data_IF_165743767398
#
_entry.id   IF_165743767398
#
_cell.length_a   1.000
_cell.length_b   1.000
_cell.length_c   1.000
_cell.angle_alpha   90.00
_cell.angle_beta   90.00
_cell.angle_gamma   90.00
#
_symmetry.space_group_name_H-M   'P 1'
#
loop_
_entity.id
_entity.type
_entity.pdbx_description
1 polymer ?
#
# COMPACT_ATOMS: atom_id res chain seq x y z
N UNK A 1 9.53 -20.73 -14.14
CA UNK A 1 9.10 -19.26 -13.19
C UNK A 1 8.24 -18.87 -13.53
N UNK A 2 6.65 -18.92 -12.79
CA UNK A 2 5.89 -17.99 -13.26
C UNK A 2 5.79 -16.67 -13.17
N UNK A 3 5.62 -15.77 -13.96
CA UNK A 3 5.81 -14.19 -13.95
C UNK A 3 5.29 -13.96 -12.61
N UNK A 4 6.45 -13.14 -11.98
CA UNK A 4 5.66 -12.31 -10.45
C UNK A 4 4.45 -11.06 -10.84
N UNK A 5 3.69 -11.24 -10.88
CA UNK A 5 2.54 -9.77 -11.17
C UNK A 5 3.02 -8.76 -10.08
N UNK A 6 2.89 -7.68 -10.40
CA UNK A 6 3.43 -6.39 -10.47
C UNK A 6 2.15 -6.04 -9.09
N UNK A 7 1.13 -6.15 -10.05
CA UNK A 7 -0.18 -5.69 -9.03
C UNK A 7 -1.22 -6.95 -9.76
N UNK A 8 -2.50 -6.45 -9.22
CA UNK A 8 -3.26 -7.83 -9.00
C UNK A 8 -3.08 -9.13 -8.46
N UNK A 9 -2.37 -9.12 -7.41
CA UNK A 9 -1.98 -10.48 -6.40
C UNK A 9 -3.60 -10.73 -6.05
N UNK A 10 -3.24 -11.96 -5.79
CA UNK A 10 -4.17 -12.48 -4.85
C UNK A 10 -4.53 -12.12 -3.54
N UNK A 11 -3.45 -11.48 -2.75
CA UNK A 11 -3.66 -10.85 -1.58
C UNK A 11 -4.47 -9.35 -1.75
N UNK A 12 -3.92 -8.92 -2.68
CA UNK A 12 -4.57 -7.31 -3.26
C UNK A 12 -5.99 -7.74 -3.76
N UNK A 13 -6.02 -8.43 -4.44
CA UNK A 13 -7.77 -8.64 -4.67
C UNK A 13 -8.79 -8.99 -3.29
N UNK A 14 -8.11 -9.69 -2.84
CA UNK A 14 -8.36 -10.55 -1.31
C UNK A 14 -8.92 -9.03 -0.51
N UNK A 15 -7.84 -8.78 -0.46
CA UNK A 15 -8.35 -6.84 0.49
C UNK A 15 -9.27 -5.97 -0.60
N UNK A 16 -9.07 -6.14 -1.48
CA UNK A 16 -10.35 -5.04 -2.13
C UNK A 16 -11.38 -5.72 -2.53
N UNK A 17 -11.42 -6.72 -2.67
CA UNK A 17 -13.42 -7.28 -2.44
C UNK A 17 -13.65 -7.25 -0.50
N UNK A 18 -12.77 -7.50 -0.07
CA UNK A 18 -13.38 -7.25 1.43
C UNK A 18 -13.61 -5.62 1.51
N UNK A 19 -12.87 -4.57 1.33
CA UNK A 19 -13.00 -3.59 1.21
C UNK A 19 -14.79 -2.91 0.73
N UNK A 20 -14.83 -4.04 -0.80
CA UNK A 20 -15.68 -3.53 -1.61
C UNK A 20 -17.02 -4.11 -1.26
N UNK A 21 -17.00 -5.07 -0.29
CA UNK A 21 -18.50 -5.34 0.84
C UNK A 21 -18.49 -4.86 1.38
N UNK A 22 -17.57 -3.84 2.17
CA UNK A 22 -17.96 -2.96 3.14
C UNK A 22 -18.50 -1.62 2.47
N UNK A 23 -18.48 -1.71 1.52
CA UNK A 23 -18.96 -0.39 1.05
C UNK A 23 -18.46 0.54 0.41
N UNK A 24 -16.96 0.39 0.80
CA UNK A 24 -16.11 1.54 0.68
C UNK A 24 -15.75 1.36 -0.84
N UNK A 25 -15.79 2.69 -1.02
CA UNK A 25 -15.30 2.80 -2.64
C UNK A 25 -13.43 3.09 -2.66
N UNK A 26 -12.86 3.11 -3.63
CA UNK A 26 -11.04 2.95 -3.41
C UNK A 26 -11.26 2.83 -4.95
N UNK A 27 -9.80 3.56 -5.42
CA UNK A 27 -8.74 3.45 -6.30
C UNK A 27 -7.49 2.47 -6.06
N UNK A 28 -7.57 1.60 -7.78
CA UNK A 28 -6.57 0.63 -7.46
C UNK A 28 -5.22 1.38 -8.06
N UNK A 29 -3.85 1.09 -7.62
CA UNK A 29 -2.89 1.06 -8.33
C UNK A 29 -2.47 2.36 -8.80
N UNK A 30 -2.52 3.52 -8.01
CA UNK A 30 -2.33 4.66 -8.02
C UNK A 30 -0.96 5.27 -8.20
N UNK A 31 -0.38 5.21 -9.24
CA UNK A 31 0.95 5.50 -10.29
C UNK A 31 1.51 7.09 -9.57
N UNK A 32 0.21 7.72 -9.62
CA UNK A 32 0.25 9.61 -8.95
C UNK A 32 1.31 9.85 -8.16
N UNK A 33 0.85 8.59 -6.94
CA UNK A 33 1.35 8.77 -5.80
C UNK A 33 2.70 7.82 -5.17
N UNK A 34 3.67 8.66 -4.35
CA UNK A 34 4.65 7.89 -3.95
C UNK A 34 4.46 6.52 -3.64
N UNK A 35 5.58 5.33 -4.52
CA UNK A 35 5.14 4.45 -3.94
C UNK A 35 4.08 3.24 -4.83
N UNK A 36 3.28 4.18 -5.67
CA UNK A 36 1.79 3.57 -6.17
C UNK A 36 1.01 2.62 -5.27
N UNK A 37 0.40 3.10 -4.07
CA UNK A 37 -0.22 2.67 -3.32
C UNK A 37 -1.27 1.64 -4.09
N UNK A 38 -1.62 0.18 -3.36
CA UNK A 38 -2.26 -1.03 -3.92
C UNK A 38 -3.97 -0.46 -4.08
N UNK A 39 -4.11 0.32 -3.15
CA UNK A 39 -5.51 0.68 -2.58
C UNK A 39 -5.21 2.32 -1.89
N UNK A 40 -6.26 3.03 -2.87
CA UNK A 40 -6.21 4.42 -2.56
C UNK A 40 -7.76 4.84 -1.76
N UNK A 41 -8.30 5.45 -0.90
CA UNK A 41 -9.34 5.58 -0.33
C UNK A 41 -9.40 7.13 -0.38
N UNK A 42 -9.31 8.28 -1.15
CA UNK A 42 -9.82 9.41 -0.86
C UNK A 42 -10.50 9.80 0.37
N UNK A 43 -11.85 9.54 0.36
CA UNK A 43 -12.53 9.97 1.58
C UNK A 43 -12.01 9.95 2.80
N UNK A 44 -11.21 8.69 2.41
CA UNK A 44 -10.48 8.62 4.31
C UNK A 44 -9.66 8.92 4.19
N UNK A 45 -8.57 9.76 3.23
CA UNK A 45 -7.22 10.34 2.83
C UNK A 45 -6.36 8.98 3.44
N UNK A 46 -6.88 7.55 2.95
CA UNK A 46 -5.77 6.46 3.51
C UNK A 46 -5.30 5.94 2.20
N UNK A 47 -4.06 5.21 2.08
CA UNK A 47 -3.38 4.71 1.22
C UNK A 47 -2.99 3.70 1.97
N UNK A 48 -3.24 2.18 1.31
CA UNK A 48 -3.08 1.19 1.98
C UNK A 48 -1.62 -0.27 0.64
N UNK A 49 -0.57 -0.46 1.17
CA UNK A 49 0.22 -1.27 1.03
C UNK A 49 -0.32 -2.62 1.17
N UNK A 50 -0.38 -3.49 0.55
CA UNK A 50 -0.40 -5.06 0.42
C UNK A 50 0.75 -5.27 0.20
N UNK A 51 1.55 -5.69 1.39
CA UNK A 51 2.82 -6.02 1.29
C UNK A 51 3.27 -7.78 1.00
N UNK A 52 4.07 -7.89 0.06
CA UNK A 52 4.76 -9.20 0.52
C UNK A 52 5.69 -9.61 0.85
N UNK A 53 5.48 -10.65 1.43
CA UNK A 53 6.89 -10.66 2.89
C UNK A 53 7.64 -10.75 2.74
N UNK A 54 8.26 -11.29 1.52
CA UNK A 54 9.85 -11.51 0.74
C UNK A 54 10.04 -10.30 0.45
N UNK A 55 9.37 -9.76 -0.31
CA UNK A 55 9.84 -8.65 -1.18
C UNK A 55 10.43 -7.11 -0.11
N UNK A 56 8.91 -7.15 0.86
CA UNK A 56 9.70 -6.39 2.07
C UNK A 56 10.02 -6.75 3.62
N UNK A 57 10.96 -7.95 3.22
CA UNK A 57 11.64 -8.26 4.08
C UNK A 57 10.49 -8.07 5.83
N UNK A 58 9.45 -9.34 5.82
CA UNK A 58 8.76 -9.26 6.92
C UNK A 58 9.22 -10.40 7.67
N UNK A 59 9.59 -9.41 9.52
CA UNK A 59 10.26 -10.30 10.06
C UNK A 59 9.43 -11.39 10.69
N UNK A 60 10.19 -12.17 11.16
CA UNK A 60 10.06 -13.56 11.74
C UNK A 60 8.80 -14.28 11.10
N UNK A 61 8.85 -14.27 9.72
CA UNK A 61 8.19 -15.00 8.93
C UNK A 61 8.55 -15.98 8.08
N UNK A 62 8.18 -16.81 7.51
CA UNK A 62 8.29 -18.05 6.80
C UNK A 62 8.79 -17.74 5.49
N UNK A 63 7.81 -16.66 5.11
CA UNK A 63 7.50 -16.54 3.58
C UNK A 63 8.49 -15.03 3.00
N UNK A 64 9.53 -14.42 4.10
CA UNK A 64 10.47 -13.94 3.98
C UNK A 64 11.67 -14.34 4.29
N UNK A 65 11.96 -15.70 4.19
CA UNK A 65 13.57 -16.93 4.45
C UNK A 65 14.14 -16.31 2.90
N UNK A 66 15.37 -15.49 2.96
CA UNK A 66 16.03 -15.86 1.87
C UNK A 66 16.82 -17.16 1.73
N UNK A 67 17.06 -17.04 0.13
CA UNK A 67 17.42 -18.39 -0.61
C UNK A 67 19.18 -18.02 0.06
N UNK A 68 19.26 -19.56 0.45
CA UNK A 68 21.17 -19.87 0.38
C UNK A 68 21.67 -19.53 -0.74
N UNK A 69 21.62 -19.53 -1.78
CA UNK A 69 21.59 -19.07 -2.85
C UNK A 69 22.19 -17.50 -3.03
N UNK A 70 22.93 -16.89 -3.40
CA UNK A 70 23.33 -15.28 -3.28
C UNK A 70 22.73 -14.48 -2.15
N UNK A 71 22.65 -15.38 -0.71
CA UNK A 71 22.17 -14.86 0.10
C UNK A 71 22.65 -12.89 0.41
N UNK A 72 23.73 -12.41 -0.28
CA UNK A 72 24.17 -11.11 0.07
C UNK A 72 23.20 -10.52 -0.88
N UNK A 73 23.24 -10.79 -2.14
CA UNK A 73 22.16 -10.48 -3.12
C UNK A 73 21.09 -9.96 -2.80
N UNK A 74 20.12 -10.82 -1.96
CA UNK A 74 19.08 -10.95 -1.44
C UNK A 74 19.12 -9.84 -0.68
N UNK A 75 19.44 -10.26 0.40
CA UNK A 75 19.65 -9.49 1.51
C UNK A 75 19.69 -7.79 1.35
N UNK A 76 20.73 -7.16 0.20
CA UNK A 76 21.07 -6.36 0.02
C UNK A 76 19.62 -5.70 -0.65
N UNK A 77 19.15 -6.35 -1.80
CA UNK A 77 17.77 -5.92 -2.58
C UNK A 77 16.99 -5.30 -1.67
N UNK A 78 16.69 -6.22 -0.64
CA UNK A 78 15.68 -6.27 0.48
C UNK A 78 15.76 -4.91 1.18
N UNK A 79 16.97 -4.93 1.76
CA UNK A 79 17.73 -3.54 2.49
C UNK A 79 16.95 -2.53 1.74
N UNK A 80 17.26 -2.37 0.63
CA UNK A 80 16.97 -1.08 -0.43
C UNK A 80 15.44 -1.08 -0.62
N UNK A 81 14.73 -2.28 -0.52
CA UNK A 81 13.30 -2.10 -0.54
C UNK A 81 12.73 -1.64 0.65
N UNK A 82 13.22 -2.17 1.79
CA UNK A 82 12.98 -1.62 2.97
C UNK A 82 12.75 -0.16 3.20
N UNK A 83 14.50 0.59 2.82
CA UNK A 83 14.69 1.82 2.68
C UNK A 83 13.98 2.68 1.87
N UNK A 84 13.67 2.19 0.59
CA UNK A 84 12.56 2.88 0.06
C UNK A 84 10.89 2.88 0.84
N UNK A 85 10.49 2.04 0.85
CA UNK A 85 8.95 1.59 1.54
C UNK A 85 8.97 2.72 2.51
N UNK A 86 10.15 2.63 3.89
CA UNK A 86 10.35 4.20 4.53
C UNK A 86 10.38 5.26 4.36
N UNK A 87 10.86 5.80 2.96
CA UNK A 87 11.08 7.14 2.77
C UNK A 87 9.31 7.45 2.03
N UNK A 88 8.77 6.36 1.01
CA UNK A 88 7.54 6.77 0.72
C UNK A 88 6.40 7.02 1.66
N UNK A 89 6.49 6.07 3.06
CA UNK A 89 5.69 6.10 3.77
C UNK A 89 5.77 7.16 4.42
N UNK A 90 6.90 7.93 4.74
CA UNK A 90 7.37 9.66 4.91
C UNK A 90 6.55 10.69 4.22
N UNK A 91 6.78 10.53 2.58
CA UNK A 91 6.56 11.26 1.69
C UNK A 91 4.63 11.31 1.66
N UNK A 92 4.21 10.56 1.84
CA UNK A 92 2.94 10.16 1.99
C UNK A 92 2.23 10.93 2.96
N UNK A 93 2.68 10.65 4.36
CA UNK A 93 2.31 11.41 5.20
C UNK A 93 2.55 12.81 5.63
N UNK A 94 3.70 13.04 4.84
CA UNK A 94 3.70 14.78 4.48
C UNK A 94 2.41 15.30 3.53
N UNK A 95 2.27 14.55 2.55
CA UNK A 95 1.14 14.66 1.93
C UNK A 95 -0.33 14.76 2.21
N UNK A 96 -0.38 14.41 3.72
CA UNK A 96 -1.38 14.22 4.56
C UNK A 96 -2.22 12.74 4.38
N UNK A 97 -1.94 11.44 3.97
CA UNK A 97 -2.11 10.61 3.67
C UNK A 97 -1.84 9.89 5.22
N UNK A 98 -3.04 8.92 4.82
CA UNK A 98 -2.76 8.03 5.87
C UNK A 98 -2.32 6.74 5.69
N UNK A 99 -1.20 6.51 6.34
CA UNK A 99 -0.68 4.90 5.17
C UNK A 99 -0.93 4.00 6.59
N UNK A 100 -1.27 2.80 5.71
CA UNK A 100 -1.30 1.47 6.12
C UNK A 100 -0.93 0.56 5.20
N UNK A 101 -0.23 -0.30 5.95
CA UNK A 101 0.26 -1.89 5.39
C UNK A 101 -0.40 -2.99 5.77
N UNK A 102 -0.81 -4.45 4.95
CA UNK A 102 -1.27 -5.41 5.64
C UNK A 102 -0.30 -6.50 4.65
N UNK A 103 0.09 -7.56 5.29
CA UNK A 103 1.54 -8.31 5.16
C UNK A 103 0.23 -9.50 4.63
N UNK A 104 0.92 -9.89 2.90
CA UNK A 104 -0.12 -10.92 2.27
C UNK A 104 0.29 -12.23 3.27
N UNK A 105 0.69 -12.38 4.30
CA UNK A 105 0.23 -13.86 5.12
C UNK A 105 -0.38 -13.68 6.19
N UNK A 106 -1.02 -12.53 6.71
CA UNK A 106 -1.76 -11.82 7.63
C UNK A 106 -3.29 -11.79 6.95
N UNK A 107 -3.62 -11.79 5.92
CA UNK A 107 -4.69 -11.41 5.41
C UNK A 107 -5.76 -12.49 5.27
N UNK A 108 -6.87 -12.33 6.62
CA UNK A 108 -8.05 -13.62 7.29
C UNK A 108 -8.77 -12.39 7.65
N UNK A 109 -10.13 -13.15 7.91
CA UNK A 109 -11.17 -12.51 8.05
C UNK A 109 -10.62 -11.22 9.42
N UNK A 110 -10.15 -11.99 10.08
CA UNK A 110 -9.95 -11.12 11.71
C UNK A 110 -9.06 -9.47 11.16
N UNK A 111 -7.80 -9.90 10.33
CA UNK A 111 -6.92 -8.51 10.10
C UNK A 111 -7.68 -7.98 8.88
N UNK A 112 -8.86 -8.32 8.25
CA UNK A 112 -9.19 -7.31 7.10
C UNK A 112 -10.52 -6.40 8.05
N UNK A 113 -10.96 -7.70 9.23
CA UNK A 113 -12.18 -6.54 9.62
C UNK A 113 -11.07 -5.60 11.00
N UNK A 114 -9.84 -5.91 11.23
CA UNK A 114 -8.94 -4.54 12.14
C UNK A 114 -9.02 -3.54 10.49
N UNK A 115 -8.63 -3.98 10.08
CA UNK A 115 -8.22 -3.07 8.87
C UNK A 115 -9.40 -2.35 8.80
N UNK A 116 -10.54 -2.83 8.17
CA UNK A 116 -11.70 -1.85 8.16
C UNK A 116 -11.98 -0.91 9.29
N UNK A 117 -11.85 -1.29 10.36
CA UNK A 117 -12.39 -0.52 11.55
C UNK A 117 -10.87 0.80 11.87
N UNK A 118 -9.58 0.25 11.46
CA UNK A 118 -9.28 0.96 10.98
C UNK A 118 -9.19 2.59 10.17
N UNK A 119 -9.74 2.02 9.04
CA UNK A 119 -10.08 3.10 8.07
C UNK A 119 -11.24 3.82 8.65
N UNK A 120 -12.46 3.32 8.92
CA UNK A 120 -13.91 4.26 9.08
C UNK A 120 -13.85 4.65 10.27
N UNK A 121 -12.81 4.06 11.11
CA UNK A 121 -12.29 4.76 12.44
C UNK A 121 -11.60 6.29 12.88
N UNK A 122 -10.78 6.54 11.44
CA UNK A 122 -9.95 7.87 11.26
C UNK A 122 -10.76 8.75 11.51
N UNK A 123 -10.56 9.74 12.95
CA UNK A 123 -11.08 10.96 13.18
C UNK A 123 -10.79 12.30 11.65
N UNK A 124 -12.24 13.03 11.53
CA UNK A 124 -11.79 14.11 11.17
C UNK A 124 -11.89 14.22 9.52
N UNK A 125 -11.83 13.19 9.28
CA UNK A 125 -12.00 13.32 7.41
C UNK A 125 -13.27 13.17 7.09
N UNK A 126 -14.26 12.39 7.83
CA UNK A 126 -15.65 12.22 7.10
C UNK A 126 -16.86 13.60 6.62
N UNK A 127 -16.40 14.58 7.96
CA UNK A 127 -17.66 15.57 7.70
C UNK A 127 -17.35 16.63 6.50
N UNK A 128 -16.11 16.93 6.11
CA UNK A 128 -16.04 17.91 5.12
C UNK A 128 -15.33 17.58 3.56
N UNK A 129 -15.70 16.01 3.66
CA UNK A 129 -15.15 15.94 2.41
C UNK A 129 -16.26 15.55 1.51
N UNK A 130 -17.50 14.92 2.21
CA UNK A 130 -18.61 14.55 1.43
C UNK A 130 -18.98 15.73 0.79
N UNK A 131 -18.60 17.07 0.40
CA UNK A 131 -19.29 17.72 -0.75
C UNK A 131 -18.59 18.34 -1.77
N UNK A 132 -17.10 17.71 -1.72
CA UNK A 132 -17.00 17.93 -3.32
C UNK A 132 -17.27 16.67 -4.09
N UNK A 133 -18.22 16.62 -4.71
CA UNK A 133 -18.92 16.09 -5.52
C UNK A 133 -17.31 15.12 -6.72
N UNK A 134 -17.05 14.73 -6.42
CA UNK A 134 -16.53 13.98 -8.00
C UNK A 134 -15.61 14.47 -8.63
N UNK A 135 -15.40 15.74 -8.20
CA UNK A 135 -14.63 16.76 -9.53
C UNK A 135 -13.31 15.93 -8.87
N UNK A 136 -13.23 15.19 -9.80
CA UNK A 136 -11.85 14.37 -9.48
C UNK A 136 -10.76 15.09 -10.31
N UNK A 137 -10.97 16.53 -10.05
CA UNK A 137 -9.74 17.42 -10.30
C UNK A 137 -9.00 17.44 -9.47
N UNK A 138 -8.50 16.19 -8.42
CA UNK A 138 -7.64 16.05 -7.42
C UNK A 138 -6.51 15.68 -7.67
N UNK A 139 -6.37 15.30 -9.44
CA UNK A 139 -5.34 15.13 -10.10
C UNK A 139 -4.21 16.34 -9.51
N UNK A 140 -4.17 17.38 -9.48
CA UNK A 140 -3.78 18.79 -9.06
C UNK A 140 -3.06 17.97 -7.84
N UNK A 141 -3.49 17.27 -6.87
CA UNK A 141 -2.92 17.14 -5.39
C UNK A 141 -1.49 16.10 -5.43
N UNK A 142 -1.68 15.27 -6.84
CA UNK A 142 -0.70 14.45 -6.73
C UNK A 142 0.53 14.94 -7.52
N UNK A 143 1.32 15.63 -6.49
CA UNK A 143 2.60 15.82 -6.59
C UNK A 143 3.28 14.63 -7.48
N UNK A 144 3.70 15.12 -8.53
CA UNK A 144 4.49 14.36 -9.15
C UNK A 144 5.64 13.64 -7.92
N UNK A 145 6.03 12.15 -7.86
CA UNK A 145 6.91 11.64 -6.96
C UNK A 145 8.22 12.25 -7.64
N UNK A 146 9.07 12.99 -6.69
CA UNK A 146 10.25 13.31 -6.86
C UNK A 146 10.74 12.00 -7.98
N UNK A 147 11.42 12.17 -9.28
CA UNK A 147 12.02 10.90 -9.63
C UNK A 147 13.27 10.53 -8.85
N UNK A 148 13.63 10.37 -7.82
CA UNK A 148 14.08 9.64 -6.76
C UNK A 148 13.69 7.97 -6.79
N UNK A 149 12.27 8.21 -7.03
CA UNK A 149 11.83 7.05 -6.84
C UNK A 149 11.68 6.14 -7.51
N UNK A 150 12.17 6.51 -8.98
CA UNK A 150 12.83 5.58 -10.28
C UNK A 150 14.15 4.79 -9.80
N UNK A 151 14.28 4.13 -8.68
CA UNK A 151 15.65 3.36 -8.31
C UNK A 151 15.23 2.47 -8.89
N UNK A 152 15.56 1.90 -9.76
CA UNK A 152 15.32 0.52 -10.91
C UNK A 152 15.81 -0.56 -9.53
N UNK A 153 15.31 -1.52 -9.31
CA UNK A 153 15.46 -2.81 -8.57
C UNK A 153 16.29 -3.54 -9.44
#
# INVERSE_FOLDING_TARGET
MAAIKGKDTRPEIAVRRFLYSQGLRFRVSNRRLPGSPDIVLPRYRTVIFVDGCFWHGHEDCRHSRLPESNREYWLHKITLNRARDYRVDVELRQMGWIVMHIWECEIDETALQILYQRIVGTPGIGEGYASTSDNDSGSSLAAEPPEAYGLPY
#
